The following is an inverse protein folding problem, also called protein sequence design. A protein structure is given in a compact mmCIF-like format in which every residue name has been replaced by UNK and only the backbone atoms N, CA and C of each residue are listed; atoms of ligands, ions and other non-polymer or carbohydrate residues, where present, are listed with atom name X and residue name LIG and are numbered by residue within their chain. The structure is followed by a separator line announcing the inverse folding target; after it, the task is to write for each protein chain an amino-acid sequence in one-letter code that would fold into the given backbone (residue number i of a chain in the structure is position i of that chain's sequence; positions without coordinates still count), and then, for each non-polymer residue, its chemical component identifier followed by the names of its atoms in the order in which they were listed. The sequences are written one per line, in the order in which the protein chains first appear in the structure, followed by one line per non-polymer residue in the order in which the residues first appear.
data_IF_311084566610
#
_entry.id   IF_311084566610
#
_cell.length_a   1.000
_cell.length_b   1.000
_cell.length_c   1.000
_cell.angle_alpha   90.00
_cell.angle_beta   90.00
_cell.angle_gamma   90.00
#
_symmetry.space_group_name_H-M   'P 1'
#
loop_
_entity.id
_entity.type
_entity.pdbx_description
1 polymer ?
#
# COMPACT_ATOMS: atom_id res chain seq x y z
N UNK A 1 -0.44 -1.70 -5.90
CA UNK A 1 -0.71 -0.54 -5.18
C UNK A 1 -1.28 0.69 -5.47
N UNK A 2 -2.00 1.07 -4.86
CA UNK A 2 -2.82 2.62 -5.34
C UNK A 2 -1.61 3.44 -4.61
N UNK A 3 -2.30 4.86 -5.37
CA UNK A 3 -1.39 5.81 -5.14
C UNK A 3 -1.03 6.32 -3.72
N UNK A 4 -1.94 5.84 -3.27
CA UNK A 4 -1.31 6.56 -1.39
C UNK A 4 -0.44 5.49 -0.80
N UNK A 5 -0.69 4.31 -1.20
CA UNK A 5 0.88 3.78 -0.64
C UNK A 5 1.72 3.84 -1.74
N UNK A 6 1.80 4.36 -3.03
CA UNK A 6 2.91 4.49 -3.47
C UNK A 6 3.43 5.91 -3.12
N UNK A 7 2.98 6.80 -2.81
CA UNK A 7 3.30 8.40 -2.34
C UNK A 7 4.03 7.92 -0.99
N UNK A 8 3.64 7.47 -0.52
CA UNK A 8 4.26 7.11 1.10
C UNK A 8 5.58 6.11 1.12
N UNK A 9 5.86 5.08 0.01
CA UNK A 9 6.89 4.43 -0.71
C UNK A 9 8.18 5.06 -0.76
N UNK A 10 7.64 6.36 -1.36
CA UNK A 10 8.66 7.16 -2.12
C UNK A 10 8.93 8.39 -0.81
N UNK A 11 8.31 8.60 0.10
CA UNK A 11 8.06 9.32 1.83
C UNK A 11 9.61 8.37 2.53
N UNK A 12 8.93 7.16 2.52
CA UNK A 12 9.51 6.68 3.11
C UNK A 12 10.78 6.38 2.96
N UNK A 13 11.64 5.75 1.51
CA UNK A 13 12.54 5.66 1.41
C UNK A 13 13.76 7.38 1.54
N UNK A 14 12.93 8.17 1.40
CA UNK A 14 13.59 9.71 1.75
C UNK A 14 13.78 9.73 2.89
N UNK A 15 12.89 9.27 3.62
CA UNK A 15 13.29 9.65 5.41
C UNK A 15 14.23 8.84 5.61
N UNK A 16 14.41 7.12 5.33
CA UNK A 16 15.19 6.66 5.61
C UNK A 16 16.72 7.00 5.26
N UNK A 17 16.74 7.37 3.79
CA UNK A 17 18.28 8.08 3.51
C UNK A 17 18.69 9.52 3.99
N UNK A 18 17.49 10.07 4.74
CA UNK A 18 17.98 11.97 5.37
C UNK A 18 18.28 11.11 6.39
N UNK A 19 17.59 10.14 7.25
CA UNK A 19 18.31 9.52 8.91
C UNK A 19 19.33 8.73 8.64
N UNK A 20 19.93 8.19 7.22
CA UNK A 20 21.25 7.62 7.27
C UNK A 20 21.16 6.44 7.96
N UNK A 21 19.69 5.79 8.15
CA UNK A 21 19.71 3.77 8.52
C UNK A 21 20.05 3.49 7.41
N UNK A 22 20.67 1.99 8.00
CA UNK A 22 21.01 0.87 7.21
C UNK A 22 20.08 0.29 7.33
N UNK A 23 20.15 -1.00 5.79
CA UNK A 23 19.33 -1.92 6.04
C UNK A 23 19.09 -2.77 7.25
N UNK A 24 19.95 -3.07 8.07
CA UNK A 24 19.85 -3.90 9.53
C UNK A 24 19.19 -2.72 10.15
N UNK A 25 19.08 -1.87 10.22
CA UNK A 25 18.34 -1.16 11.11
C UNK A 25 16.81 -0.60 10.90
N UNK A 26 16.61 -0.94 9.44
CA UNK A 26 15.35 -0.88 8.90
C UNK A 26 14.80 -2.21 8.96
N UNK A 27 14.97 -3.17 9.01
CA UNK A 27 14.91 -4.78 8.66
C UNK A 27 15.35 -5.41 9.97
N UNK A 28 14.74 -5.65 11.00
CA UNK A 28 14.58 -6.76 12.21
C UNK A 28 13.47 -6.69 12.65
N UNK A 29 13.54 -7.20 14.20
CA UNK A 29 12.47 -7.36 15.36
C UNK A 29 12.60 -6.52 16.04
N UNK A 30 13.19 -5.44 15.75
CA UNK A 30 12.74 -4.51 16.93
C UNK A 30 12.56 -3.02 16.12
N UNK A 31 12.39 -3.24 14.55
CA UNK A 31 11.93 -1.75 13.94
C UNK A 31 10.88 -2.26 13.58
N UNK A 32 9.30 -1.60 12.97
CA UNK A 32 8.40 -1.51 12.94
C UNK A 32 7.93 -0.28 12.21
N UNK A 33 6.70 -0.53 11.85
CA UNK A 33 5.78 0.86 10.93
C UNK A 33 4.25 0.31 11.48
N UNK A 34 3.99 1.98 11.56
CA UNK A 34 2.67 2.28 12.08
C UNK A 34 2.20 3.39 10.96
N UNK A 35 1.64 2.75 9.62
CA UNK A 35 1.20 4.04 8.73
C UNK A 35 -0.25 3.76 8.33
N UNK A 36 -0.97 4.97 7.10
CA UNK A 36 -2.58 5.17 7.82
C UNK A 36 -2.47 6.47 6.10
N UNK A 37 -3.95 6.02 6.18
CA UNK A 37 -4.43 7.04 5.14
C UNK A 37 -5.54 7.13 5.83
N UNK A 38 -6.71 8.54 5.43
CA UNK A 38 -8.04 8.38 5.32
C UNK A 38 -8.64 8.40 5.44
N UNK A 39 -8.57 6.88 3.87
CA UNK A 39 -9.11 5.95 3.51
C UNK A 39 -8.47 4.83 2.75
N UNK A 40 -9.09 3.73 2.36
CA UNK A 40 -8.29 3.05 1.08
C UNK A 40 -8.33 4.04 -0.37
N UNK A 41 -7.89 3.20 -1.50
CA UNK A 41 -8.21 3.46 -2.63
C UNK A 41 -9.61 3.82 -2.89
N UNK A 42 -10.35 4.67 -3.19
CA UNK A 42 -12.16 4.35 -3.09
C UNK A 42 -11.86 5.03 -4.50
N UNK A 43 -11.19 5.08 -5.27
CA UNK A 43 -10.90 4.87 -6.53
C UNK A 43 -10.55 3.73 -7.80
N UNK A 44 -10.09 2.75 -6.38
CA UNK A 44 -9.93 1.47 -6.95
C UNK A 44 -11.14 0.57 -6.23
N UNK A 45 -11.74 0.74 -5.48
CA UNK A 45 -12.84 0.26 -4.97
C UNK A 45 -13.76 0.38 -6.32
N UNK A 46 -14.37 1.71 -6.46
CA UNK A 46 -15.34 1.94 -7.58
C UNK A 46 -14.66 1.29 -8.84
N UNK A 47 -13.64 1.36 -9.06
CA UNK A 47 -13.38 0.50 -10.65
C UNK A 47 -13.46 -0.84 -10.36
N UNK A 48 -13.02 -2.05 -9.42
CA UNK A 48 -13.53 -3.44 -9.15
C UNK A 48 -15.02 -3.33 -9.06
N UNK A 49 -15.79 -2.94 -8.51
CA UNK A 49 -16.72 -2.56 -8.70
C UNK A 49 -17.37 -2.60 -9.77
N UNK A 50 -17.05 -1.85 -10.71
CA UNK A 50 -17.56 -1.59 -12.31
C UNK A 50 -16.99 -2.75 -12.89
N UNK A 51 -15.60 -3.15 -12.73
CA UNK A 51 -15.40 -4.29 -13.34
C UNK A 51 -16.22 -5.16 -12.73
N UNK A 52 -16.65 -5.50 -11.57
CA UNK A 52 -17.57 -7.00 -10.95
C UNK A 52 -18.97 -7.03 -12.16
N UNK A 53 -19.68 -5.66 -11.66
CA UNK A 53 -21.01 -5.53 -12.82
C UNK A 53 -21.34 -5.39 -14.01
N UNK A 54 -19.89 -4.95 -14.89
CA UNK A 54 -20.09 -5.37 -15.67
C UNK A 54 -19.54 -6.68 -16.81
N UNK A 55 -18.37 -7.45 -15.99
CA UNK A 55 -17.55 -8.05 -16.87
C UNK A 55 -17.37 -9.17 -15.74
N UNK A 56 -17.71 -9.54 -14.72
CA UNK A 56 -18.05 -10.47 -13.90
C UNK A 56 -16.96 -10.63 -12.94
N UNK A 57 -16.52 -11.59 -11.81
CA UNK A 57 -15.85 -11.66 -10.91
C UNK A 57 -13.81 -11.99 -11.72
N UNK A 58 -14.21 -12.51 -12.68
CA UNK A 58 -12.78 -13.15 -13.61
C UNK A 58 -11.96 -11.90 -13.59
N UNK A 59 -12.83 -10.58 -14.36
CA UNK A 59 -12.13 -9.92 -14.86
C UNK A 59 -11.72 -8.91 -13.45
N UNK A 60 -12.07 -9.02 -12.62
CA UNK A 60 -11.84 -7.84 -11.15
C UNK A 60 -10.32 -7.92 -10.75
N UNK A 61 -9.78 -9.17 -10.89
CA UNK A 61 -8.19 -9.53 -11.17
C UNK A 61 -7.49 -9.68 -9.51
N UNK A 62 -6.85 -10.57 -9.19
CA UNK A 62 -6.23 -10.65 -7.47
C UNK A 62 -5.47 -9.77 -7.17
N UNK A 63 -5.37 -8.55 -7.66
CA UNK A 63 -4.66 -7.50 -7.19
C UNK A 63 -5.72 -6.35 -6.32
N UNK A 64 -6.29 -6.53 -6.59
CA UNK A 64 -7.64 -5.13 -5.93
C UNK A 64 -7.45 -5.50 -4.15
N UNK A 65 -7.43 -6.43 -3.72
CA UNK A 65 -7.64 -6.63 -2.73
C UNK A 65 -6.64 -5.09 -1.50
N UNK A 66 -4.87 -5.29 -1.84
CA UNK A 66 -3.75 -4.29 -1.80
C UNK A 66 -4.33 -3.17 -1.72
N UNK A 67 -5.05 -2.82 -2.80
CA UNK A 67 -5.19 -1.47 -3.52
C UNK A 67 -6.54 -0.89 -2.66
N UNK A 68 -7.25 -1.94 -1.96
CA UNK A 68 -8.90 -1.59 -1.58
C UNK A 68 -9.22 -2.02 -0.03
N UNK A 69 -8.01 -2.51 0.75
CA UNK A 69 -7.75 -2.20 2.16
C UNK A 69 -7.63 -1.14 2.89
N UNK A 70 -8.21 -0.79 4.05
CA UNK A 70 -7.51 0.51 4.52
C UNK A 70 -6.42 0.48 4.91
N UNK A 71 -5.46 -1.26 5.28
CA UNK A 71 -3.99 -1.34 5.17
C UNK A 71 -3.34 -0.62 4.58
N UNK A 72 -3.74 -1.03 2.92
CA UNK A 72 -3.02 -0.71 1.88
C UNK A 72 -1.47 -0.25 2.18
N UNK A 73 -1.60 1.00 2.93
CA UNK A 73 -0.46 1.69 3.43
C UNK A 73 0.62 0.87 4.19
N UNK A 74 0.68 0.93 5.52
CA UNK A 74 0.98 -0.38 6.29
C UNK A 74 1.32 -1.68 5.80
N UNK A 75 0.16 -1.73 4.63
CA UNK A 75 1.29 -3.64 4.62
C UNK A 75 2.08 -3.54 3.36
N UNK A 76 1.83 -2.39 2.33
CA UNK A 76 2.90 -2.33 1.20
C UNK A 76 4.15 -1.39 1.69
N UNK A 77 4.40 -0.86 2.68
CA UNK A 77 5.11 -0.50 3.07
C UNK A 77 6.11 -1.17 3.85
N UNK A 78 5.34 -2.31 5.26
CA UNK A 78 5.99 -3.19 6.09
C UNK A 78 6.77 -4.29 4.93
N UNK A 79 6.73 -4.54 3.83
CA UNK A 79 7.39 -5.44 3.01
C UNK A 79 8.52 -4.92 1.60
N UNK A 80 9.54 -3.73 2.13
CA UNK A 80 9.86 -3.11 1.41
C UNK A 80 10.90 -3.94 0.28
#
# INVERSE_FOLDING_TARGET
MGDAAAYAYISMQQAIEDAGLSEDDVSNLRTGIIAGSGGAASSSQVDAADILRNKGIRRVGAYRVTQTMASTVSACLATP
#
